data_IF_365113078922
#
_entry.id   IF_365113078922
#
_cell.length_a   1.000
_cell.length_b   1.000
_cell.length_c   1.000
_cell.angle_alpha   90.00
_cell.angle_beta   90.00
_cell.angle_gamma   90.00
#
_symmetry.space_group_name_H-M   'P 1'
#
loop_
_entity.id
_entity.type
_entity.pdbx_description
1 polymer ?
#
# COMPACT_ATOMS: atom_id res chain seq x y z
N UNK A 1 -1.10 16.74 -8.21
CA UNK A 1 -2.03 15.70 -8.35
C UNK A 1 -2.51 15.34 -9.40
N UNK A 2 -2.05 14.68 -10.24
CA UNK A 2 -2.73 14.44 -11.45
C UNK A 2 -4.25 14.07 -11.28
N UNK A 3 -5.23 14.33 -12.53
CA UNK A 3 -6.28 14.21 -12.55
C UNK A 3 -6.94 12.76 -12.76
N UNK A 4 -5.41 12.20 -13.61
CA UNK A 4 -5.48 10.91 -14.09
C UNK A 4 -6.11 10.04 -12.16
N UNK A 5 -4.76 10.19 -12.00
CA UNK A 5 -4.65 9.54 -10.26
C UNK A 5 -5.58 9.58 -9.86
N UNK A 6 -6.50 10.83 -9.69
CA UNK A 6 -8.34 11.11 -9.17
C UNK A 6 -9.40 10.18 -9.42
N UNK A 7 -9.18 9.88 -10.88
CA UNK A 7 -10.74 9.35 -11.30
C UNK A 7 -10.40 7.86 -10.96
N UNK A 8 -8.79 7.32 -11.18
CA UNK A 8 -8.82 5.79 -11.09
C UNK A 8 -8.60 5.07 -9.56
N UNK A 9 -8.98 6.23 -8.50
CA UNK A 9 -9.15 6.09 -7.29
C UNK A 9 -10.91 6.36 -7.16
N UNK A 10 -11.44 7.06 -7.19
CA UNK A 10 -12.80 7.09 -7.54
C UNK A 10 -13.46 5.78 -7.61
N UNK A 11 -13.22 5.56 -9.24
CA UNK A 11 -13.59 4.29 -9.58
C UNK A 11 -13.39 2.81 -9.18
N UNK A 12 -12.00 3.08 -8.49
CA UNK A 12 -11.81 2.10 -7.73
C UNK A 12 -12.81 1.70 -6.04
N UNK A 13 -12.86 2.38 -5.86
CA UNK A 13 -13.47 2.58 -4.39
C UNK A 13 -15.24 2.52 -4.58
N UNK A 14 -15.77 3.38 -5.16
CA UNK A 14 -16.68 2.50 -5.82
C UNK A 14 -17.66 1.16 -5.99
N UNK A 15 -15.98 0.35 -5.82
CA UNK A 15 -16.58 -0.95 -6.17
C UNK A 15 -16.25 -1.86 -5.30
N UNK A 16 -16.41 -1.30 -4.03
CA UNK A 16 -15.80 -1.94 -2.33
C UNK A 16 -16.50 -1.25 -1.21
N UNK A 17 -17.84 -2.00 -1.25
CA UNK A 17 -18.58 -1.01 -0.38
C UNK A 17 -18.94 -1.74 1.17
N UNK A 18 -17.90 -2.55 1.39
CA UNK A 18 -17.45 -3.33 2.71
C UNK A 18 -16.86 -2.67 3.75
N UNK A 19 -15.81 -1.80 3.27
CA UNK A 19 -14.63 -1.58 4.01
C UNK A 19 -14.76 -0.23 4.26
N UNK A 20 -16.02 0.80 4.07
CA UNK A 20 -15.86 2.25 4.59
C UNK A 20 -16.09 2.46 6.08
N UNK A 21 -14.89 3.37 6.42
CA UNK A 21 -15.37 4.33 7.51
C UNK A 21 -15.61 5.82 6.72
N UNK A 22 -16.89 5.97 6.74
CA UNK A 22 -17.27 7.39 5.55
C UNK A 22 -17.06 6.73 4.27
N UNK A 23 -15.93 7.47 3.68
CA UNK A 23 -15.38 7.27 2.47
C UNK A 23 -14.49 6.57 1.94
N UNK A 24 -13.51 6.05 2.75
CA UNK A 24 -12.31 5.65 2.68
C UNK A 24 -12.09 4.17 2.75
N UNK A 25 -11.51 3.75 2.04
CA UNK A 25 -11.39 1.92 1.86
C UNK A 25 -10.53 1.94 2.59
N UNK A 26 -10.73 0.40 3.41
CA UNK A 26 -9.84 -0.06 4.52
C UNK A 26 -8.96 -1.15 3.86
N UNK A 27 -7.27 -0.69 3.88
CA UNK A 27 -6.31 -1.57 3.05
C UNK A 27 -6.35 -3.03 3.87
N UNK A 28 -5.89 -2.53 5.35
CA UNK A 28 -5.21 -3.71 6.56
C UNK A 28 -5.43 -3.18 7.36
N UNK A 29 -4.84 -4.12 8.74
CA UNK A 29 -5.15 -4.24 10.36
C UNK A 29 -3.81 -3.82 10.98
N UNK A 30 -3.64 -3.17 11.42
CA UNK A 30 -1.85 -2.87 12.35
C UNK A 30 -1.91 -3.42 13.57
N UNK A 31 -1.21 -3.15 14.35
CA UNK A 31 -1.26 -3.79 15.94
C UNK A 31 -1.65 -2.52 16.31
N UNK A 32 -1.91 -1.32 16.05
CA UNK A 32 -1.74 -0.30 16.90
C UNK A 32 -3.27 0.95 16.09
N UNK A 33 -3.80 -0.05 15.08
CA UNK A 33 -5.30 0.64 13.91
C UNK A 33 -5.34 0.31 12.20
N UNK A 34 -6.29 0.77 11.89
CA UNK A 34 -6.24 0.48 10.44
C UNK A 34 -5.85 1.45 9.55
N UNK A 35 -5.07 1.43 8.36
CA UNK A 35 -5.17 1.88 7.39
C UNK A 35 -6.31 1.98 6.32
N UNK A 36 -6.55 3.01 5.81
CA UNK A 36 -7.44 3.52 4.41
C UNK A 36 -7.08 4.89 4.09
N UNK A 37 -7.61 4.32 2.37
CA UNK A 37 -7.11 5.24 1.55
C UNK A 37 -8.25 5.53 1.02
N UNK A 38 -8.22 7.11 1.20
CA UNK A 38 -9.30 8.16 0.75
C UNK A 38 -9.80 8.18 -0.58
N UNK A 39 -10.78 8.54 -1.11
CA UNK A 39 -11.49 8.67 -3.06
C UNK A 39 -10.56 10.28 -3.09
N UNK A 40 -9.32 10.93 -2.55
CA UNK A 40 -8.69 11.95 -3.06
C UNK A 40 -7.38 10.95 -3.14
N UNK A 41 -6.92 10.09 -2.40
CA UNK A 41 -5.69 8.98 -2.68
C UNK A 41 -4.60 9.23 -1.45
N UNK A 42 -5.17 9.95 -0.54
CA UNK A 42 -4.55 10.19 0.83
C UNK A 42 -4.53 8.96 1.57
N UNK A 43 -3.58 8.96 2.32
CA UNK A 43 -3.70 7.29 3.10
C UNK A 43 -3.46 7.51 4.82
N UNK A 44 -4.38 7.44 5.34
CA UNK A 44 -4.41 7.50 7.15
C UNK A 44 -4.55 6.34 7.67
N UNK A 45 -3.94 6.11 8.56
CA UNK A 45 -4.55 5.35 9.94
C UNK A 45 -4.75 5.98 10.87
N UNK A 46 -5.91 4.98 11.18
CA UNK A 46 -6.30 5.16 12.52
C UNK A 46 -6.82 4.47 13.86
N UNK A 47 -6.05 5.09 14.83
CA UNK A 47 -5.39 4.27 16.04
C UNK A 47 -7.00 4.32 16.61
N UNK A 48 -7.44 2.56 16.61
CA UNK A 48 -8.56 2.55 17.68
C UNK A 48 -8.76 2.50 19.00
N UNK A 49 -7.44 2.41 19.96
CA UNK A 49 -7.26 2.91 21.25
C UNK A 49 -7.35 4.55 21.38
N UNK A 50 -6.90 5.69 20.54
CA UNK A 50 -7.16 6.87 21.02
C UNK A 50 -8.16 7.40 20.15
N UNK A 51 -8.44 6.78 19.13
CA UNK A 51 -9.84 7.52 18.11
C UNK A 51 -9.22 8.71 17.02
N UNK A 52 -8.05 8.62 17.29
CA UNK A 52 -6.86 9.54 16.23
C UNK A 52 -6.47 9.25 15.24
N UNK A 53 -6.50 9.87 14.35
CA UNK A 53 -6.08 9.91 12.77
C UNK A 53 -5.03 10.62 12.41
N UNK A 54 -4.22 9.92 11.42
CA UNK A 54 -2.67 10.10 11.31
C UNK A 54 -2.89 10.32 9.66
N UNK A 55 -2.41 11.06 9.28
CA UNK A 55 -2.38 11.09 7.85
C UNK A 55 -0.61 9.91 7.49
N UNK A 56 -0.44 9.27 6.76
CA UNK A 56 0.63 9.15 6.06
C UNK A 56 1.09 9.61 5.24
N UNK A 57 3.04 10.02 5.52
CA UNK A 57 3.18 10.90 4.25
C UNK A 57 4.68 10.23 4.13
N UNK A 58 5.15 9.35 4.93
CA UNK A 58 6.61 9.36 4.47
C UNK A 58 6.47 8.10 2.76
N UNK A 59 6.73 8.25 1.79
CA UNK A 59 6.87 7.22 0.94
C UNK A 59 6.89 5.99 0.79
N UNK A 60 7.94 5.02 1.92
CA UNK A 60 7.87 3.50 2.07
C UNK A 60 6.50 3.46 2.93
N UNK A 61 6.27 4.44 3.81
CA UNK A 61 4.60 3.96 4.36
C UNK A 61 3.51 3.91 3.66
N UNK A 62 3.44 4.83 2.45
CA UNK A 62 2.31 4.90 1.48
C UNK A 62 2.38 4.26 0.16
N UNK A 63 3.84 3.26 -0.33
CA UNK A 63 4.10 2.04 -0.87
C UNK A 63 3.66 0.96 -0.25
N UNK A 64 4.15 1.08 0.56
CA UNK A 64 3.87 -0.50 1.26
C UNK A 64 2.74 -0.54 1.61
N UNK A 65 1.80 0.25 2.09
CA UNK A 65 0.00 0.61 1.99
C UNK A 65 -0.23 0.03 0.94
N UNK A 66 -0.12 0.47 0.02
CA UNK A 66 -0.41 0.58 -1.63
C UNK A 66 -0.17 -1.24 -1.76
N UNK A 67 1.03 -1.54 -1.35
CA UNK A 67 1.05 -2.90 -1.92
C UNK A 67 0.75 -4.08 -0.99
N UNK A 68 0.37 -3.86 0.24
CA UNK A 68 -0.32 -4.50 0.59
C UNK A 68 -2.00 -4.07 0.76
N UNK A 69 -2.30 -2.63 0.32
CA UNK A 69 -3.92 -2.71 0.14
C UNK A 69 -3.84 -3.81 -1.89
N UNK A 70 -3.17 -3.82 -2.22
CA UNK A 70 -3.32 -4.49 -3.89
C UNK A 70 -3.28 -5.63 -3.90
N UNK A 71 -2.93 -6.64 -2.82
CA UNK A 71 -2.59 -8.19 -2.39
C UNK A 71 -4.20 -8.40 -2.44
N UNK A 72 -5.02 -7.40 -1.46
CA UNK A 72 -6.40 -7.45 -1.50
C UNK A 72 -7.02 -7.05 -2.25
N UNK A 73 -7.32 -5.88 -2.93
CA UNK A 73 -7.84 -5.03 -4.27
C UNK A 73 -6.81 -4.95 -5.05
N UNK A 74 -6.86 -6.13 -6.29
CA UNK A 74 -5.95 -5.56 -7.60
C UNK A 74 -5.77 -4.30 -8.15
N UNK A 75 -7.04 -4.09 -8.31
CA UNK A 75 -7.35 -2.88 -8.89
C UNK A 75 -6.30 -1.28 -8.28
N UNK A 76 -5.62 -1.51 -7.31
CA UNK A 76 -5.07 -0.45 -6.71
C UNK A 76 -3.44 -0.48 -6.87
N UNK A 77 -3.31 -1.91 -7.79
CA UNK A 77 -1.82 -2.39 -8.30
C UNK A 77 -1.31 -0.91 -9.57
N UNK A 78 -2.54 -0.44 -10.27
CA UNK A 78 -2.25 0.83 -10.82
C UNK A 78 -1.92 2.14 -10.20
N UNK A 79 -1.82 1.92 -9.02
CA UNK A 79 -1.39 2.85 -8.30
C UNK A 79 0.70 3.08 -7.62
N UNK A 80 0.28 2.10 -7.72
CA UNK A 80 1.80 1.59 -7.27
C UNK A 80 2.59 2.12 -8.62
N UNK A 81 3.78 2.42 -8.11
CA UNK A 81 5.37 2.46 -9.64
C UNK A 81 5.36 1.98 -10.45
N UNK A 82 5.43 2.01 -11.64
CA UNK A 82 5.81 1.48 -12.61
C UNK A 82 7.75 0.75 -12.07
N UNK A 83 7.46 -0.18 -12.70
CA UNK A 83 9.19 -0.73 -12.69
C UNK A 83 10.09 -0.24 -13.59
N UNK A 84 10.85 0.67 -13.37
CA UNK A 84 11.84 1.05 -14.38
C UNK A 84 12.63 -0.36 -15.31
N UNK A 85 12.67 0.55 -16.40
CA UNK A 85 13.68 -0.53 -17.38
C UNK A 85 15.30 -1.00 -16.31
N UNK A 86 15.65 0.47 -15.80
CA UNK A 86 17.04 -0.21 -14.90
C UNK A 86 16.73 -0.82 -13.31
N UNK A 87 15.70 -0.65 -12.96
CA UNK A 87 15.24 -1.33 -11.73
C UNK A 87 15.44 -2.43 -10.96
N UNK A 88 16.65 -2.39 -10.11
CA UNK A 88 17.44 -4.05 -9.96
C UNK A 88 16.23 -4.69 -9.17
N UNK A 89 16.06 -6.02 -9.19
CA UNK A 89 15.44 -6.93 -8.51
C UNK A 89 15.61 -6.85 -7.30
N UNK A 90 14.89 -6.90 -6.47
CA UNK A 90 15.04 -7.23 -5.01
C UNK A 90 15.77 -8.58 -4.46
N UNK A 91 16.68 -7.90 -4.10
CA UNK A 91 17.61 -9.22 -3.73
C UNK A 91 16.54 -10.40 -2.23
N UNK A 92 16.87 -9.61 -1.50
CA UNK A 92 15.32 -9.66 -0.32
C UNK A 92 14.05 -10.92 -0.33
N UNK A 93 13.45 -10.47 -1.23
CA UNK A 93 12.60 -10.82 -1.71
C UNK A 93 12.44 -11.98 -2.91
N UNK A 94 13.65 -11.52 -3.65
CA UNK A 94 13.45 -12.25 -4.92
C UNK A 94 12.69 -11.67 -6.02
N UNK A 95 12.00 -10.62 -5.87
CA UNK A 95 11.16 -10.08 -6.73
C UNK A 95 9.70 -10.38 -6.10
N UNK A 96 9.69 -10.73 -5.24
CA UNK A 96 7.94 -11.62 -5.17
C UNK A 96 7.32 -10.23 -4.03
N UNK A 97 7.94 -9.34 -3.79
CA UNK A 97 7.53 -8.03 -2.80
C UNK A 97 7.54 -8.53 -1.30
N UNK A 98 7.12 -10.34 -1.09
CA UNK A 98 7.15 -10.63 0.32
C UNK A 98 8.21 -10.94 0.88
N UNK A 99 8.63 -11.64 1.54
CA UNK A 99 9.02 -12.56 2.58
C UNK A 99 8.30 -13.40 3.66
N UNK A 100 8.59 -14.87 3.38
CA UNK A 100 8.38 -15.79 4.13
C UNK A 100 9.35 -16.14 5.58
N UNK A 101 8.24 -15.87 6.89
CA UNK A 101 8.84 -15.48 8.19
C UNK A 101 8.41 -16.69 8.43
N UNK A 102 9.40 -17.63 9.72
CA UNK A 102 8.89 -18.91 10.36
C UNK A 102 8.87 -20.07 9.76
N UNK A 103 8.20 -21.00 10.58
CA UNK A 103 8.03 -22.48 9.98
C UNK A 103 6.53 -22.63 9.54
N UNK A 104 6.08 -21.67 9.17
CA UNK A 104 4.20 -21.32 8.66
C UNK A 104 3.98 -20.87 7.52
N UNK A 105 5.93 -20.04 7.44
CA UNK A 105 6.05 -19.60 6.09
C UNK A 105 4.79 -18.48 5.91
N UNK A 106 4.38 -17.61 7.05
CA UNK A 106 3.85 -17.03 6.89
C UNK A 106 4.71 -15.31 5.99
N UNK A 107 3.62 -14.87 4.80
CA UNK A 107 4.19 -14.19 4.21
C UNK A 107 3.97 -12.56 4.85
N UNK A 108 5.30 -11.90 5.01
CA UNK A 108 5.38 -10.72 5.12
C UNK A 108 5.51 -9.70 4.30
N UNK A 109 5.44 -8.14 3.85
CA UNK A 109 5.71 -7.61 2.92
C UNK A 109 7.35 -6.89 3.19
N UNK A 110 7.46 -7.08 2.21
CA UNK A 110 9.48 -7.29 2.07
C UNK A 110 9.86 -5.40 2.26
N UNK A 111 10.41 -4.84 3.74
CA UNK A 111 10.48 -3.62 4.13
C UNK A 111 12.06 -3.21 2.89
N UNK A 112 12.63 -3.73 2.92
CA UNK A 112 13.65 -3.36 1.81
C UNK A 112 13.01 -2.54 0.47
N UNK A 113 12.05 -3.11 -0.02
CA UNK A 113 11.52 -2.77 -1.89
C UNK A 113 9.78 -2.16 -1.20
N UNK A 114 10.22 -2.08 0.19
CA UNK A 114 8.27 -1.52 -0.05
C UNK A 114 6.97 -2.38 -0.41
N UNK A 115 7.46 -3.54 -0.95
CA UNK A 115 6.43 -4.53 -1.72
C UNK A 115 6.71 -4.18 -2.78
N UNK A 116 7.54 -3.44 -3.34
CA UNK A 116 7.32 -3.25 -4.89
C UNK A 116 8.21 -4.68 -5.67
N UNK A 117 9.34 -5.60 -5.15
CA UNK A 117 9.56 -6.81 -5.86
C UNK A 117 11.01 -5.63 -6.33
N UNK A 118 10.98 -4.67 -6.21
CA UNK A 118 12.68 -4.32 -7.25
C UNK A 118 12.83 -2.65 -6.03
N UNK A 119 14.16 -2.73 -6.79
CA UNK A 119 14.31 -0.97 -6.18
C UNK A 119 14.38 0.02 -7.43
N UNK A 120 14.54 1.29 -7.05
CA UNK A 120 14.44 2.60 -7.48
C UNK A 120 15.62 2.94 -7.32
N UNK A 121 16.53 3.02 -8.42
CA UNK A 121 17.68 3.67 -8.17
C UNK A 121 17.69 4.91 -8.03
N UNK A 122 16.32 6.00 -8.24
CA UNK A 122 16.15 7.28 -7.25
C UNK A 122 16.20 7.12 -5.63
N UNK A 123 16.98 5.93 -4.72
CA UNK A 123 17.23 5.76 -3.57
C UNK A 123 18.58 6.77 -2.94
N UNK A 124 18.31 8.01 -3.24
CA UNK A 124 19.57 9.19 -3.07
C UNK A 124 18.55 10.29 -2.05
#
# INVERSE_FOLDING_TARGET
MDKGLHQNILATIKHIPEAKLGIGLKLYESYGGSVFLSPKGELFEFAEYSGSTRKLESREEILTSLAIGSRRYPQLANLLPLRDRDAKICDLCEGEGVVLVGVTKKEIICGKCAGLGWLSNNNG
#
